data_IF_387838516976
#
_entry.id   IF_387838516976
#
_cell.length_a   1.000
_cell.length_b   1.000
_cell.length_c   1.000
_cell.angle_alpha   90.00
_cell.angle_beta   90.00
_cell.angle_gamma   90.00
#
_symmetry.space_group_name_H-M   'P 1'
#
loop_
_entity.id
_entity.type
_entity.pdbx_description
1 polymer ?
#
# COMPACT_ATOMS: atom_id res chain seq x y z
N UNK A 1 54.45 0.66 47.68
CA UNK A 1 53.31 0.51 48.09
C UNK A 1 52.45 0.40 49.06
N UNK A 2 51.47 0.61 49.89
CA UNK A 2 50.88 0.51 51.55
C UNK A 2 49.74 -0.44 51.48
N UNK A 3 49.75 -1.41 52.05
CA UNK A 3 49.55 -2.58 52.52
C UNK A 3 47.02 -2.58 52.04
N UNK A 4 47.26 -1.33 52.30
CA UNK A 4 46.12 -0.57 52.01
C UNK A 4 45.51 -0.78 50.72
N UNK A 5 46.48 -0.47 49.73
CA UNK A 5 46.20 -0.03 48.43
C UNK A 5 45.91 -1.11 47.65
N UNK A 6 46.36 -2.31 48.13
CA UNK A 6 46.55 -3.65 47.73
C UNK A 6 45.08 -4.37 47.82
N UNK A 7 44.35 -4.06 49.08
CA UNK A 7 43.68 -4.54 49.92
C UNK A 7 41.97 -4.10 49.40
N UNK A 8 42.83 -2.69 48.95
CA UNK A 8 41.44 -1.70 47.61
C UNK A 8 41.52 -2.39 46.28
N UNK A 9 42.34 -3.22 45.77
CA UNK A 9 42.50 -3.47 44.62
C UNK A 9 41.92 -5.05 44.76
N UNK A 10 42.56 -5.51 45.52
CA UNK A 10 41.62 -6.93 45.69
C UNK A 10 40.06 -6.63 45.45
N UNK A 11 39.66 -6.37 46.59
CA UNK A 11 37.96 -5.84 46.82
C UNK A 11 37.32 -5.43 45.45
N UNK A 12 38.17 -4.64 44.46
CA UNK A 12 37.59 -4.35 43.10
C UNK A 12 37.61 -5.35 41.98
N UNK A 13 38.54 -5.94 42.18
CA UNK A 13 38.70 -7.19 41.21
C UNK A 13 37.78 -8.28 41.50
N UNK A 14 37.48 -8.15 42.87
CA UNK A 14 36.28 -9.56 43.47
C UNK A 14 35.07 -8.67 42.94
N UNK A 15 35.20 -7.56 43.03
CA UNK A 15 33.54 -7.06 42.32
C UNK A 15 33.37 -6.99 40.66
N UNK A 16 34.35 -6.62 40.25
CA UNK A 16 34.26 -6.71 38.74
C UNK A 16 34.16 -8.41 38.19
N UNK A 17 35.14 -9.46 39.03
CA UNK A 17 34.26 -11.12 39.13
C UNK A 17 33.23 -11.13 39.29
N UNK A 18 32.98 -10.72 40.09
CA UNK A 18 31.09 -10.89 40.78
C UNK A 18 30.12 -10.80 39.55
N UNK A 19 30.68 -9.19 39.03
CA UNK A 19 29.29 -8.62 38.59
C UNK A 19 29.94 -9.52 36.67
N UNK A 20 30.99 -9.66 36.69
CA UNK A 20 31.00 -10.40 35.20
C UNK A 20 30.18 -12.07 35.54
N UNK A 21 30.29 -12.79 36.41
CA UNK A 21 29.57 -14.21 36.37
C UNK A 21 27.84 -13.40 36.60
N UNK A 22 27.60 -12.25 37.40
CA UNK A 22 25.81 -11.79 36.64
C UNK A 22 25.48 -11.60 35.54
N UNK A 23 26.59 -11.07 34.82
CA UNK A 23 26.14 -10.77 33.61
C UNK A 23 26.34 -12.05 32.59
N UNK A 24 27.12 -12.92 32.71
CA UNK A 24 26.95 -14.25 32.38
C UNK A 24 25.88 -15.23 32.52
N UNK A 25 25.27 -15.07 33.66
CA UNK A 25 24.05 -15.68 34.05
C UNK A 25 22.67 -15.22 33.47
N UNK A 26 22.67 -13.51 33.49
CA UNK A 26 21.58 -12.99 33.00
C UNK A 26 21.60 -13.39 31.28
N UNK A 27 22.93 -13.36 30.71
CA UNK A 27 22.98 -13.67 29.59
C UNK A 27 23.00 -15.22 29.00
N UNK A 28 22.42 -16.01 30.08
CA UNK A 28 22.06 -17.32 29.66
C UNK A 28 20.76 -17.45 29.84
N UNK A 29 20.07 -16.50 31.15
CA UNK A 29 18.63 -16.84 31.29
C UNK A 29 17.91 -16.50 30.12
N UNK A 30 18.54 -14.91 29.39
CA UNK A 30 18.08 -14.68 28.08
C UNK A 30 18.73 -15.30 26.89
N UNK A 31 18.95 -16.14 27.03
CA UNK A 31 18.93 -17.13 25.88
C UNK A 31 17.92 -18.37 26.27
N UNK A 32 17.90 -18.40 27.11
CA UNK A 32 17.08 -19.86 27.62
C UNK A 32 15.40 -19.11 27.45
N UNK A 33 14.95 -17.96 27.50
CA UNK A 33 13.66 -17.47 27.57
C UNK A 33 13.52 -17.48 26.20
N UNK A 34 14.61 -16.96 25.16
CA UNK A 34 14.40 -17.30 23.79
C UNK A 34 14.64 -18.51 22.70
N UNK A 35 15.22 -19.25 23.79
CA UNK A 35 15.41 -21.02 23.48
C UNK A 35 14.00 -21.90 23.13
N UNK A 36 12.96 -21.49 24.09
CA UNK A 36 11.92 -22.35 24.07
C UNK A 36 10.35 -21.83 23.66
N UNK A 37 11.08 -22.05 22.07
CA UNK A 37 9.36 -22.37 21.34
C UNK A 37 9.87 -23.56 20.56
N UNK A 38 8.71 -24.54 20.67
CA UNK A 38 8.67 -26.07 20.56
C UNK A 38 8.96 -26.12 18.96
N UNK A 39 10.08 -27.07 18.29
CA UNK A 39 10.08 -27.00 16.92
C UNK A 39 9.25 -27.85 16.01
N UNK A 40 8.23 -28.03 16.83
CA UNK A 40 6.65 -28.60 15.47
C UNK A 40 5.14 -27.72 15.07
N UNK A 41 6.20 -26.34 14.71
CA UNK A 41 4.90 -25.69 13.78
C UNK A 41 5.45 -24.95 12.90
N UNK A 42 6.21 -25.84 11.62
CA UNK A 42 6.46 -24.90 10.06
C UNK A 42 5.18 -24.77 9.85
N UNK A 43 4.53 -23.52 10.41
CA UNK A 43 3.74 -22.90 9.52
C UNK A 43 4.11 -22.34 8.00
N UNK A 44 3.47 -23.31 7.25
CA UNK A 44 3.48 -23.11 6.04
C UNK A 44 2.83 -21.79 5.84
N UNK A 45 3.75 -20.53 5.63
CA UNK A 45 3.12 -18.97 5.50
C UNK A 45 1.57 -19.58 4.41
N UNK A 46 0.84 -19.30 4.68
CA UNK A 46 -0.84 -19.42 4.14
C UNK A 46 -0.43 -18.47 2.74
N UNK A 47 -0.59 -18.66 1.77
CA UNK A 47 -0.31 -18.42 0.44
C UNK A 47 -0.81 -17.28 0.22
N UNK A 48 -0.15 -15.75 0.61
CA UNK A 48 -0.71 -14.53 0.55
C UNK A 48 -2.19 -14.55 -0.42
N UNK A 49 -3.07 -13.65 0.34
CA UNK A 49 -4.46 -14.34 -0.56
C UNK A 49 -4.32 -13.05 -1.44
N UNK A 50 -5.37 -13.19 -2.34
CA UNK A 50 -5.35 -12.36 -3.73
C UNK A 50 -5.50 -11.20 -3.30
N UNK A 51 -5.73 -10.52 -1.91
CA UNK A 51 -5.53 -9.31 -1.48
C UNK A 51 -4.60 -8.72 -0.98
N UNK A 52 -3.04 -9.62 -0.65
CA UNK A 52 -2.06 -9.35 -0.30
C UNK A 52 -1.05 -9.72 -1.58
N UNK A 53 -1.17 -9.87 -2.46
CA UNK A 53 -0.38 -9.58 -3.92
C UNK A 53 0.07 -8.36 -3.93
N UNK A 54 1.35 -7.75 -4.45
CA UNK A 54 1.56 -6.48 -4.51
C UNK A 54 1.83 -6.48 -5.75
N UNK A 55 0.84 -5.41 -6.46
CA UNK A 55 0.93 -5.22 -7.98
C UNK A 55 1.80 -3.92 -9.16
N UNK A 56 2.53 -4.30 -9.32
CA UNK A 56 2.88 -3.19 -10.48
C UNK A 56 2.41 -3.18 -11.72
N UNK A 57 1.62 -2.33 -11.72
CA UNK A 57 0.18 -2.30 -12.85
C UNK A 57 0.98 -1.32 -14.31
N UNK A 58 0.77 -2.12 -14.87
CA UNK A 58 1.59 -1.23 -16.40
C UNK A 58 0.28 -0.96 -17.02
N UNK A 59 0.06 0.06 -17.74
CA UNK A 59 -1.05 0.31 -18.52
C UNK A 59 -0.32 0.64 -19.97
N UNK A 60 -0.83 -0.16 -21.15
CA UNK A 60 -0.26 0.13 -22.31
C UNK A 60 -1.05 0.30 -23.25
N UNK A 61 -2.01 1.07 -22.94
CA UNK A 61 -3.05 1.84 -24.01
C UNK A 61 -2.68 2.43 -25.13
N UNK A 62 -1.04 3.35 -25.01
CA UNK A 62 -0.42 4.22 -25.70
C UNK A 62 0.68 4.10 -26.38
N UNK A 63 0.75 2.20 -25.97
CA UNK A 63 1.82 2.03 -26.80
C UNK A 63 1.57 1.85 -28.41
N UNK A 64 2.54 1.92 -29.14
CA UNK A 64 2.29 1.60 -30.81
C UNK A 64 2.57 0.56 -31.24
N UNK A 65 3.28 0.09 -30.07
CA UNK A 65 3.86 -1.72 -30.61
C UNK A 65 3.29 -2.35 -29.40
N UNK A 66 2.29 -2.88 -29.82
CA UNK A 66 1.25 -4.15 -28.60
C UNK A 66 2.24 -5.73 -28.49
N UNK A 67 3.15 -5.87 -29.69
CA UNK A 67 4.11 -6.90 -29.52
C UNK A 67 5.61 -6.33 -28.52
N UNK A 68 5.77 -5.52 -28.67
CA UNK A 68 6.44 -5.04 -27.63
C UNK A 68 6.11 -4.87 -26.27
N UNK A 69 5.21 -4.36 -26.27
CA UNK A 69 3.97 -4.21 -24.77
C UNK A 69 3.05 -5.75 -24.75
N UNK A 70 3.66 -6.97 -24.94
CA UNK A 70 2.91 -8.02 -24.36
C UNK A 70 3.32 -8.55 -23.17
N UNK A 71 2.76 -9.24 -22.23
CA UNK A 71 3.39 -9.67 -21.21
C UNK A 71 4.53 -10.56 -21.23
N UNK A 72 4.94 -11.17 -22.14
CA UNK A 72 6.17 -12.00 -22.17
C UNK A 72 7.29 -10.73 -22.31
N UNK A 73 7.25 -9.83 -23.52
CA UNK A 73 7.96 -9.00 -23.26
C UNK A 73 8.31 -8.43 -22.12
N UNK A 74 7.03 -7.93 -21.40
CA UNK A 74 7.34 -6.85 -19.91
C UNK A 74 8.50 -7.73 -18.95
N UNK A 75 7.61 -9.34 -19.13
CA UNK A 75 8.18 -10.17 -18.51
C UNK A 75 9.90 -10.24 -18.34
N UNK A 76 10.42 -10.49 -20.04
CA UNK A 76 11.63 -10.74 -20.09
C UNK A 76 12.07 -9.19 -19.45
N UNK A 77 12.37 -7.55 -19.96
CA UNK A 77 12.98 -6.84 -19.73
C UNK A 77 12.41 -6.51 -18.29
N UNK A 78 11.34 -6.70 -17.40
CA UNK A 78 11.46 -6.93 -16.12
C UNK A 78 12.47 -7.57 -15.44
N UNK A 79 12.44 -8.75 -15.59
CA UNK A 79 13.56 -10.23 -15.05
C UNK A 79 15.08 -9.59 -16.01
N UNK A 80 15.41 -9.28 -17.09
CA UNK A 80 17.12 -9.02 -17.57
C UNK A 80 16.99 -7.56 -16.52
N UNK A 81 16.49 -6.68 -15.99
CA UNK A 81 16.91 -5.25 -15.57
C UNK A 81 16.63 -5.63 -13.88
N UNK A 82 15.66 -6.37 -13.21
CA UNK A 82 16.05 -6.36 -11.66
C UNK A 82 17.11 -7.33 -11.83
N UNK A 83 16.83 -8.43 -12.67
CA UNK A 83 18.09 -9.29 -11.41
C UNK A 83 19.44 -8.50 -11.12
N UNK A 84 20.12 -7.91 -11.46
CA UNK A 84 21.46 -6.85 -11.53
C UNK A 84 20.96 -5.86 -10.32
N UNK A 85 19.85 -5.17 -10.08
CA UNK A 85 19.57 -4.08 -9.34
C UNK A 85 19.08 -4.96 -7.99
N UNK A 86 18.89 -6.13 -8.14
CA UNK A 86 18.60 -7.44 -6.74
C UNK A 86 19.83 -7.81 -6.51
N UNK A 87 20.70 -7.91 -7.37
CA UNK A 87 21.92 -8.54 -7.35
C UNK A 87 21.40 -10.01 -7.27
N UNK A 88 20.55 -10.52 -7.53
CA UNK A 88 20.19 -11.79 -7.71
C UNK A 88 19.86 -12.25 -8.84
N UNK A 89 20.96 -13.06 -9.71
CA UNK A 89 20.38 -13.66 -10.91
C UNK A 89 19.42 -14.73 -11.43
N UNK A 90 18.66 -15.41 -10.39
CA UNK A 90 17.89 -16.28 -10.17
C UNK A 90 16.68 -15.30 -10.34
N UNK A 91 16.40 -14.68 -10.08
CA UNK A 91 15.32 -13.49 -9.77
C UNK A 91 14.67 -13.80 -11.17
N UNK A 92 13.08 -14.01 -10.81
CA UNK A 92 12.09 -13.60 -11.98
C UNK A 92 11.13 -13.55 -11.40
N UNK A 93 10.36 -12.87 -12.41
CA UNK A 93 8.92 -12.30 -12.13
C UNK A 93 7.59 -13.44 -11.46
N UNK A 94 6.99 -13.00 -10.10
CA UNK A 94 6.70 -14.12 -9.55
C UNK A 94 5.20 -14.39 -10.23
N UNK A 95 4.46 -13.54 -11.27
CA UNK A 95 3.43 -13.50 -11.73
C UNK A 95 3.74 -12.27 -12.99
N UNK A 96 3.34 -12.35 -13.97
CA UNK A 96 2.85 -11.45 -15.12
C UNK A 96 1.70 -11.65 -15.49
N UNK A 97 0.43 -10.70 -15.62
CA UNK A 97 -1.06 -11.32 -15.94
C UNK A 97 -1.84 -10.00 -16.90
N UNK A 98 -2.28 -10.37 -17.91
CA UNK A 98 -2.98 -9.33 -18.25
C UNK A 98 -4.40 -9.39 -17.78
N UNK A 99 -4.98 -8.12 -17.32
CA UNK A 99 -6.33 -8.00 -17.10
C UNK A 99 -7.65 -8.34 -17.57
N UNK A 100 -8.17 -9.41 -17.55
CA UNK A 100 -9.81 -9.75 -18.01
C UNK A 100 -10.36 -8.50 -18.37
N UNK A 101 -10.19 -8.06 -17.62
CA UNK A 101 -11.66 -6.44 -17.95
C UNK A 101 -10.88 -5.65 -18.49
N UNK A 102 -9.58 -5.41 -18.13
CA UNK A 102 -8.96 -4.30 -19.73
C UNK A 102 -7.57 -4.77 -19.74
N UNK A 103 -7.56 -5.42 -21.27
CA UNK A 103 -6.81 -6.08 -21.57
C UNK A 103 -5.41 -4.61 -21.90
N UNK A 104 -5.25 -3.33 -21.97
CA UNK A 104 -4.15 -2.94 -21.80
C UNK A 104 -3.82 -2.87 -20.57
N UNK A 105 -4.60 -3.42 -19.44
CA UNK A 105 -3.23 -3.71 -18.09
C UNK A 105 -2.82 -5.15 -18.07
N UNK A 106 -1.29 -4.91 -17.61
CA UNK A 106 -0.50 -5.72 -17.40
C UNK A 106 -0.05 -5.37 -16.30
N UNK A 107 -0.48 -6.91 -14.82
CA UNK A 107 0.28 -6.96 -13.36
C UNK A 107 1.26 -7.67 -13.62
N UNK A 108 2.39 -7.14 -12.76
CA UNK A 108 3.70 -8.00 -12.27
C UNK A 108 3.22 -7.82 -10.64
N UNK A 109 3.30 -9.16 -10.47
CA UNK A 109 3.44 -9.68 -9.04
C UNK A 109 4.69 -9.49 -8.19
N UNK A 110 4.62 -9.01 -7.37
CA UNK A 110 6.21 -8.90 -6.49
C UNK A 110 5.68 -9.12 -5.04
N UNK A 111 7.12 -10.36 -4.86
CA UNK A 111 6.31 -10.96 -3.65
C UNK A 111 6.85 -10.08 -2.35
N UNK A 112 7.45 -9.23 -2.22
CA UNK A 112 7.51 -7.61 -0.75
C UNK A 112 7.78 -6.38 -1.48
N UNK A 113 7.36 -5.15 -0.69
CA UNK A 113 7.31 -4.09 -1.20
C UNK A 113 9.46 -3.49 -1.95
N UNK A 114 10.19 -4.37 -1.46
CA UNK A 114 11.74 -4.10 -1.81
C UNK A 114 11.54 -4.59 -3.13
N UNK A 115 11.23 -5.61 -3.30
CA UNK A 115 10.87 -6.02 -4.97
C UNK A 115 9.74 -5.16 -5.91
N UNK A 116 8.97 -5.11 -5.44
CA UNK A 116 7.75 -3.90 -6.00
C UNK A 116 8.66 -2.62 -6.19
N UNK A 117 8.95 -1.88 -5.61
CA UNK A 117 9.59 -0.69 -5.55
C UNK A 117 10.77 -0.64 -6.91
N UNK A 118 11.87 -1.52 -7.09
CA UNK A 118 12.20 -2.09 -8.00
C UNK A 118 12.03 -2.34 -9.26
N UNK A 119 10.71 -3.15 -8.98
CA UNK A 119 10.35 -3.60 -10.02
C UNK A 119 9.12 -2.43 -10.77
N UNK A 120 8.70 -1.40 -10.33
CA UNK A 120 8.17 -0.20 -10.50
C UNK A 120 9.26 0.58 -10.74
N UNK A 121 10.12 0.97 -10.71
CA UNK A 121 11.40 1.84 -11.05
C UNK A 121 11.98 1.42 -12.50
N UNK A 122 11.90 0.43 -12.74
CA UNK A 122 12.45 -1.30 -13.68
C UNK A 122 11.61 -0.51 -14.76
N UNK A 123 10.41 -0.77 -14.51
CA UNK A 123 9.09 -0.33 -15.62
C UNK A 123 8.86 0.57 -16.06
N UNK A 124 8.98 1.66 -14.51
CA UNK A 124 8.36 3.22 -15.49
C UNK A 124 9.76 3.37 -16.56
N UNK A 125 11.03 2.94 -16.52
CA UNK A 125 12.14 3.55 -17.09
C UNK A 125 12.46 2.72 -18.22
N UNK A 126 12.59 1.25 -18.58
CA UNK A 126 12.87 0.71 -19.29
C UNK A 126 12.24 -0.49 -20.15
N UNK A 127 10.75 -0.49 -19.68
CA UNK A 127 9.45 -0.51 -21.09
C UNK A 127 9.49 0.42 -21.71
N UNK A 128 8.74 -0.18 -22.83
CA UNK A 128 8.58 0.68 -23.98
C UNK A 128 7.94 1.68 -24.36
N UNK A 129 8.04 2.59 -24.76
CA UNK A 129 7.53 4.04 -25.16
C UNK A 129 5.91 3.82 -25.31
N UNK A 130 5.45 4.74 -24.48
CA UNK A 130 3.66 4.85 -24.45
C UNK A 130 3.63 4.04 -23.21
N UNK A 131 4.32 2.95 -22.84
CA UNK A 131 3.69 2.16 -21.81
C UNK A 131 3.83 3.59 -19.95
N UNK A 132 2.49 3.25 -19.41
CA UNK A 132 2.69 3.75 -18.12
C UNK A 132 2.66 3.23 -17.08
N UNK A 133 3.06 3.36 -15.95
CA UNK A 133 3.00 2.60 -14.32
C UNK A 133 2.12 3.40 -13.59
N UNK A 134 0.72 2.65 -13.83
CA UNK A 134 -0.47 3.21 -12.92
C UNK A 134 0.15 3.20 -11.43
N UNK A 135 -0.57 4.28 -10.62
CA UNK A 135 -0.33 4.46 -9.33
C UNK A 135 -1.46 3.95 -8.20
N UNK A 136 -1.61 2.78 -8.83
CA UNK A 136 -2.74 1.30 -8.39
C UNK A 136 -1.93 0.83 -7.07
N UNK A 137 -0.82 1.42 -6.63
CA UNK A 137 0.14 1.07 -5.27
C UNK A 137 -0.61 1.48 -3.99
N UNK A 138 -1.69 2.91 -4.27
CA UNK A 138 -1.87 3.27 -2.59
C UNK A 138 -2.87 2.19 -2.47
N UNK A 139 -2.70 2.24 -0.89
CA UNK A 139 -3.55 1.03 -0.26
C UNK A 139 -4.04 1.98 1.02
N UNK A 140 -5.93 1.78 0.70
CA UNK A 140 -6.54 2.77 0.92
C UNK A 140 -6.77 2.31 2.95
N UNK A 141 -6.95 3.10 3.86
CA UNK A 141 -7.55 2.22 4.84
C UNK A 141 -9.04 3.36 4.90
N UNK A 142 -9.99 2.21 5.71
CA UNK A 142 -11.19 3.77 6.48
C UNK A 142 -10.82 3.74 7.24
N UNK A 143 -11.07 4.96 7.97
CA UNK A 143 -10.85 5.67 9.30
C UNK A 143 -12.67 6.54 9.68
N UNK A 144 -12.66 5.55 10.97
CA UNK A 144 -14.01 6.07 11.13
C UNK A 144 -14.20 6.88 12.86
N UNK A 145 -14.87 7.38 12.64
CA UNK A 145 -15.05 8.38 13.70
C UNK A 145 -14.23 9.51 14.04
N UNK A 146 -13.89 10.45 13.30
CA UNK A 146 -12.85 11.44 12.78
C UNK A 146 -13.76 12.65 12.84
N UNK A 147 -13.18 13.05 13.71
CA UNK A 147 -13.45 14.82 14.05
C UNK A 147 -13.59 15.39 12.66
N UNK A 148 -14.79 16.08 12.15
CA UNK A 148 -14.76 16.78 11.43
C UNK A 148 -14.07 17.98 10.79
N UNK A 149 -13.91 18.65 11.75
CA UNK A 149 -13.23 20.16 11.76
C UNK A 149 -11.44 19.49 11.80
N UNK A 150 -11.17 18.62 11.77
CA UNK A 150 -9.77 18.06 11.37
C UNK A 150 -9.35 17.65 10.31
N UNK A 151 -10.37 17.54 9.67
CA UNK A 151 -10.28 16.83 7.97
C UNK A 151 -11.14 18.11 7.21
N UNK A 152 -11.99 18.54 7.29
CA UNK A 152 -12.98 19.28 6.65
C UNK A 152 -12.34 20.89 7.00
N UNK A 153 -12.86 21.76 5.73
CA UNK A 153 -13.12 23.38 6.26
C UNK A 153 -14.34 23.87 6.47
N UNK A 154 -14.31 25.15 6.34
CA UNK A 154 -15.71 25.88 6.73
C UNK A 154 -17.01 25.54 5.44
N UNK A 155 -16.35 25.53 4.29
CA UNK A 155 -17.23 24.60 3.26
C UNK A 155 -17.26 23.67 2.68
N UNK A 156 -17.51 22.79 4.09
CA UNK A 156 -17.48 21.12 3.85
C UNK A 156 -16.51 20.35 3.25
N UNK A 157 -15.13 21.13 2.56
CA UNK A 157 -14.05 21.01 1.85
C UNK A 157 -13.00 19.79 2.17
N UNK A 158 -12.63 19.25 2.28
CA UNK A 158 -11.15 18.56 2.38
C UNK A 158 -9.96 19.58 2.24
N UNK A 159 -10.19 20.02 3.86
CA UNK A 159 -8.62 21.17 3.40
C UNK A 159 -7.52 20.56 2.85
N UNK A 160 -6.64 21.90 2.66
CA UNK A 160 -5.61 21.53 1.44
C UNK A 160 -4.17 20.77 2.26
N UNK A 161 -4.30 21.26 3.72
CA UNK A 161 -2.82 20.71 4.19
C UNK A 161 -3.46 19.65 4.92
N UNK A 162 -4.85 18.86 4.89
CA UNK A 162 -5.00 17.82 6.02
C UNK A 162 -3.93 16.27 5.21
N UNK A 163 -3.82 16.50 4.25
CA UNK A 163 -2.73 15.13 3.49
C UNK A 163 -1.28 15.52 4.73
N UNK A 164 -0.60 16.67 4.75
CA UNK A 164 0.71 17.34 5.51
C UNK A 164 0.18 16.58 6.65
N UNK A 165 -0.88 17.28 7.43
CA UNK A 165 -1.32 17.16 9.04
C UNK A 165 -1.41 15.84 9.45
N UNK A 166 -2.07 15.01 8.41
CA UNK A 166 -2.56 13.93 9.12
C UNK A 166 -1.48 12.54 8.83
N UNK A 167 -0.46 12.74 8.11
CA UNK A 167 0.45 12.43 7.44
C UNK A 167 1.81 12.97 8.66
N UNK A 168 2.05 14.08 9.33
CA UNK A 168 2.89 14.36 10.60
C UNK A 168 2.70 13.52 11.61
N UNK A 169 1.54 13.48 11.80
CA UNK A 169 0.57 13.26 13.16
C UNK A 169 0.92 11.45 13.37
N UNK A 170 0.36 10.84 12.24
CA UNK A 170 0.94 9.39 12.41
C UNK A 170 2.46 8.94 11.86
N UNK A 171 3.37 10.20 11.53
CA UNK A 171 4.39 9.61 11.04
C UNK A 171 4.44 8.72 9.94
N UNK A 172 3.52 9.14 8.81
CA UNK A 172 3.57 8.23 7.39
C UNK A 172 3.17 9.31 6.19
N UNK A 173 3.32 8.52 4.89
CA UNK A 173 3.05 9.10 3.86
C UNK A 173 1.98 8.77 3.44
N UNK A 174 0.81 10.02 3.85
CA UNK A 174 -0.14 10.04 3.39
C UNK A 174 -0.58 10.51 2.27
N UNK A 175 -0.97 9.97 1.57
CA UNK A 175 -1.04 10.26 -0.71
C UNK A 175 -2.51 11.47 -0.75
N UNK A 176 -3.41 10.64 -0.33
CA UNK A 176 -4.88 11.31 -0.54
C UNK A 176 -5.78 11.44 0.72
N UNK A 177 -6.46 11.67 0.65
CA UNK A 177 -7.67 11.50 1.91
C UNK A 177 -9.19 11.82 0.85
N UNK A 178 -10.22 11.14 1.28
CA UNK A 178 -11.26 11.89 0.88
C UNK A 178 -12.08 11.49 2.07
N UNK A 179 -13.34 12.20 2.16
CA UNK A 179 -14.14 12.34 3.13
C UNK A 179 -15.75 11.41 2.98
N UNK A 180 -16.00 10.29 3.54
CA UNK A 180 -16.91 9.11 3.17
C UNK A 180 -18.44 9.44 4.00
N UNK A 181 -18.61 10.53 4.82
CA UNK A 181 -19.30 11.15 5.46
C UNK A 181 -20.79 11.84 4.58
N UNK A 182 -21.66 11.75 5.04
CA UNK A 182 -22.51 13.07 4.01
C UNK A 182 -21.84 14.02 4.75
N UNK A 183 -22.30 15.09 4.01
CA UNK A 183 -21.69 16.77 4.55
C UNK A 183 -22.94 17.27 4.50
N UNK A 184 -23.91 17.09 4.04
CA UNK A 184 -25.34 17.93 4.33
C UNK A 184 -25.50 17.80 5.83
N UNK A 185 -24.86 16.61 6.42
CA UNK A 185 -25.73 16.74 7.68
C UNK A 185 -24.53 16.95 8.62
N UNK A 186 -24.69 18.58 9.53
CA UNK A 186 -23.47 18.44 10.61
C UNK A 186 -22.79 17.65 11.43
N UNK A 187 -22.56 16.37 11.32
CA UNK A 187 -22.16 15.51 12.37
C UNK A 187 -21.10 16.08 12.19
N UNK A 188 -20.66 15.92 14.38
CA UNK A 188 -19.38 16.73 15.12
C UNK A 188 -18.37 15.31 14.21
N UNK A 189 -18.79 14.30 14.01
CA UNK A 189 -17.49 12.85 13.63
C UNK A 189 -18.09 12.34 12.23
N UNK A 190 -17.10 11.65 12.18
CA UNK A 190 -17.79 10.94 10.26
C UNK A 190 -15.99 9.74 10.40
N UNK A 191 -16.50 9.81 8.84
CA UNK A 191 -15.48 8.54 8.39
C UNK A 191 -15.00 8.97 7.06
N UNK A 192 -13.61 8.04 7.06
CA UNK A 192 -13.06 8.82 5.71
C UNK A 192 -12.16 7.99 5.39
N UNK A 193 -11.40 8.02 3.99
CA UNK A 193 -10.62 7.41 3.54
C UNK A 193 -9.30 7.63 3.32
N UNK A 194 -8.60 7.38 3.97
CA UNK A 194 -6.98 7.51 4.10
C UNK A 194 -6.20 6.90 2.87
N UNK A 195 -5.44 7.43 1.91
CA UNK A 195 -4.76 6.51 1.13
C UNK A 195 -3.13 6.81 1.15
N UNK A 196 -2.75 5.49 1.44
CA UNK A 196 -0.95 5.41 2.00
C UNK A 196 0.13 4.70 0.94
N UNK A 197 1.32 5.38 1.11
CA UNK A 197 1.73 5.00 -0.40
C UNK A 197 2.26 3.64 0.29
N UNK A 198 2.46 2.83 1.42
CA UNK A 198 2.95 1.64 1.83
C UNK A 198 1.74 0.43 2.31
N UNK A 199 2.30 -0.77 2.22
CA UNK A 199 1.60 -1.55 2.75
C UNK A 199 1.80 -2.28 3.80
N UNK A 200 2.99 -2.38 4.30
CA UNK A 200 3.32 -1.99 5.75
C UNK A 200 2.79 -1.22 6.55
N UNK A 201 2.26 0.14 6.12
CA UNK A 201 1.47 1.11 7.11
C UNK A 201 0.20 0.82 6.97
N UNK A 202 -0.29 0.68 5.84
CA UNK A 202 -1.78 0.44 6.08
C UNK A 202 -2.10 -0.73 6.52
N UNK A 203 -1.20 -1.94 6.93
CA UNK A 203 -1.52 -3.33 7.49
C UNK A 203 -1.57 -2.82 9.29
N UNK A 204 -0.47 -2.34 9.25
CA UNK A 204 -0.03 -2.00 10.60
C UNK A 204 -1.23 -1.03 11.36
N UNK A 205 -1.67 0.19 10.34
CA UNK A 205 -2.89 1.09 11.01
C UNK A 205 -3.89 -0.12 11.59
N UNK A 206 -4.32 -0.77 10.18
CA UNK A 206 -5.63 -1.66 10.55
C UNK A 206 -5.38 -3.42 11.81
N UNK A 207 -4.12 -2.97 12.10
CA UNK A 207 -3.93 -4.26 13.23
C UNK A 207 -3.86 -3.54 14.16
N UNK A 208 -3.41 -2.28 14.77
CA UNK A 208 -3.24 -1.34 15.45
C UNK A 208 -4.78 -0.68 15.81
N UNK A 209 -5.51 -0.67 14.83
CA UNK A 209 -7.17 -0.11 15.00
C UNK A 209 -7.12 1.65 14.57
N UNK A 210 -6.06 1.78 14.76
CA UNK A 210 -6.37 3.64 15.09
C UNK A 210 -5.43 4.28 14.19
N UNK A 211 -6.39 5.97 13.82
CA UNK A 211 -5.57 6.50 13.29
C UNK A 211 -5.55 8.03 13.74
N UNK A 212 -4.80 8.90 13.68
CA UNK A 212 -4.66 10.30 15.06
C UNK A 212 -5.46 11.30 13.62
N UNK A 213 -6.33 11.67 13.95
CA UNK A 213 -6.65 13.11 13.26
C UNK A 213 -7.07 14.42 14.08
N UNK A 214 -6.23 15.52 14.07
CA UNK A 214 -6.61 16.62 14.50
C UNK A 214 -5.93 16.48 16.42
N UNK A 215 -5.38 15.48 16.54
CA UNK A 215 -4.94 15.75 18.08
C UNK A 215 -5.76 14.19 18.48
N UNK A 216 -7.07 13.89 18.21
CA UNK A 216 -7.85 12.81 18.67
C UNK A 216 -7.55 11.42 17.46
N UNK A 217 -7.91 10.67 17.78
CA UNK A 217 -8.13 8.90 17.17
C UNK A 217 -9.36 8.11 16.74
N UNK A 218 -9.29 8.00 15.43
CA UNK A 218 -10.44 7.47 14.59
C UNK A 218 -9.92 5.87 14.30
N UNK A 219 -11.28 5.40 14.35
CA UNK A 219 -10.88 3.65 14.50
C UNK A 219 -10.36 3.49 12.62
N UNK A 220 -9.62 2.26 12.80
CA UNK A 220 -9.29 2.03 11.36
C UNK A 220 -9.87 0.87 11.10
N UNK A 221 -10.10 0.22 9.68
CA UNK A 221 -10.75 -0.60 9.10
C UNK A 221 -10.14 -0.85 7.43
N UNK A 222 -9.99 -2.25 7.25
CA UNK A 222 -10.36 -2.44 5.93
C UNK A 222 -10.81 -1.52 4.74
N UNK A 223 -10.50 -0.94 3.15
CA UNK A 223 -11.31 0.02 2.92
C UNK A 223 -12.29 -0.97 1.89
N UNK A 224 -13.07 -1.39 2.10
CA UNK A 224 -13.93 -1.95 0.79
C UNK A 224 -14.51 -0.82 -0.62
N UNK A 225 -13.82 -0.82 -1.64
CA UNK A 225 -14.41 -0.28 -2.61
C UNK A 225 -16.03 -1.12 -3.15
N UNK A 226 -16.67 -0.26 -2.98
CA UNK A 226 -18.29 -0.67 -3.09
C UNK A 226 -17.87 0.06 -4.52
N UNK A 227 -18.08 -1.04 -5.51
CA UNK A 227 -18.64 -0.80 -6.97
C UNK A 227 -20.41 -0.20 -6.99
N UNK A 228 -19.80 1.20 -7.11
CA UNK A 228 -21.36 2.22 -8.14
C UNK A 228 -22.00 0.70 -8.36
N UNK A 229 -23.10 0.67 -8.33
CA UNK A 229 -24.20 -0.31 -9.06
C UNK A 229 -23.85 0.85 -10.25
N UNK A 230 -24.07 0.41 -11.28
CA UNK A 230 -24.23 1.40 -12.91
C UNK A 230 -25.66 0.95 -12.83
N UNK A 231 -26.01 2.43 -12.50
CA UNK A 231 -27.75 2.36 -12.12
C UNK A 231 -28.10 2.57 -13.87
N UNK A 232 -28.84 1.47 -14.27
CA UNK A 232 -29.68 1.30 -15.25
C UNK A 232 -30.21 2.08 -15.72
N UNK A 233 -29.72 3.28 -15.56
CA UNK A 233 -30.69 4.76 -15.83
C UNK A 233 -30.65 5.67 -17.15
N UNK A 234 -29.33 5.60 -17.67
CA UNK A 234 -29.14 6.09 -19.03
C UNK A 234 -29.61 4.95 -20.40
N UNK A 235 -29.97 3.90 -20.04
CA UNK A 235 -30.85 3.21 -21.23
C UNK A 235 -31.96 3.85 -21.82
N UNK A 236 -32.74 4.40 -21.17
CA UNK A 236 -33.59 5.13 -21.34
C UNK A 236 -33.88 6.62 -22.04
N UNK A 237 -32.70 7.40 -22.26
CA UNK A 237 -32.30 8.75 -23.06
C UNK A 237 -31.57 8.19 -24.47
N UNK A 238 -31.24 7.01 -23.98
CA UNK A 238 -30.19 6.72 -25.78
C UNK A 238 -31.51 6.05 -27.05
N UNK A 239 -32.95 5.78 -26.31
CA UNK A 239 -33.33 5.08 -26.78
C UNK A 239 -34.93 6.47 -27.52
N UNK A 240 -35.00 7.27 -27.08
CA UNK A 240 -35.72 8.21 -27.47
C UNK A 240 -35.01 9.40 -27.77
N UNK A 241 -33.61 9.53 -28.23
CA UNK A 241 -32.80 9.99 -28.74
C UNK A 241 -32.60 9.04 -30.37
N UNK A 242 -32.61 7.94 -30.83
CA UNK A 242 -32.52 7.21 -32.05
C UNK A 242 -33.42 7.53 -32.95
N UNK A 243 -34.68 7.75 -32.12
CA UNK A 243 -36.31 7.68 -32.88
C UNK A 243 -36.02 8.82 -33.32
N UNK A 244 -36.50 10.11 -33.02
CA UNK A 244 -36.32 11.13 -33.30
C UNK A 244 -35.03 11.71 -34.41
N UNK A 245 -33.69 11.24 -34.65
CA UNK A 245 -32.98 11.35 -36.10
C UNK A 245 -33.28 10.56 -37.22
N UNK A 246 -34.24 9.34 -37.43
CA UNK A 246 -34.32 8.42 -38.33
C UNK A 246 -35.72 8.92 -39.18
N UNK A 247 -36.12 9.72 -38.45
CA UNK A 247 -37.35 10.52 -38.95
C UNK A 247 -37.25 12.31 -39.77
N UNK A 248 -36.06 12.45 -39.32
CA UNK A 248 -35.96 13.35 -39.68
C UNK A 248 -34.95 13.59 -41.36
N UNK A 249 -34.02 12.58 -41.60
CA UNK A 249 -33.12 12.08 -42.14
C UNK A 249 -34.46 11.62 -43.22
N UNK A 250 -34.82 11.21 -43.53
CA UNK A 250 -36.14 10.70 -44.33
C UNK A 250 -37.25 11.55 -44.95
N UNK A 251 -37.26 12.70 -44.39
CA UNK A 251 -38.16 13.87 -44.80
C UNK A 251 -37.06 14.78 -45.39
N UNK A 252 -35.66 14.88 -45.67
CA UNK A 252 -35.29 15.74 -46.62
C UNK A 252 -34.72 14.71 -47.72
N UNK A 253 -34.84 13.66 -48.02
CA UNK A 253 -35.11 13.08 -49.49
C UNK A 253 -35.71 12.77 -50.11
N UNK A 254 -37.05 13.24 -50.05
CA UNK A 254 -38.37 13.26 -51.14
C UNK A 254 -38.40 14.24 -50.92
N UNK A 255 -37.97 15.87 -51.31
CA UNK A 255 -38.46 17.04 -52.12
C UNK A 255 -37.30 17.21 -53.17
#
# INVERSE_FOLDING_TARGET
MTRELRETVARQEETVHEMGKQMVEIKEQMTEELGTTSPHSRAVPAPPSAADALYCTIDISRTEDEARASAGTIRATVENEVRPELDNPTWRCQAVTRDPKNPHRVRVTCRNESEHEVVKRVAETKLAPGTRILRDDLYPIRVDNVSRVAVLDERNEVRAEATQTLGRENDTDVVKIAWLSKRDVPEAYGSMVVYLMKRSEARRFISEGFFVAGGESGTTKVFERRDRPKHATDRKFAASAREKFITIADAQKRS
#
